data_IF_943199135528
#
_entry.id   IF_943199135528
#
_cell.length_a   1.000
_cell.length_b   1.000
_cell.length_c   1.000
_cell.angle_alpha   90.00
_cell.angle_beta   90.00
_cell.angle_gamma   90.00
#
_symmetry.space_group_name_H-M   'P 1'
#
loop_
_entity.id
_entity.type
_entity.pdbx_description
1 polymer ?
#
# COMPACT_ATOMS: atom_id res chain seq x y z
N UNK A 1 -61.30 42.67 -12.97
CA UNK A 1 -61.50 43.72 -12.57
C UNK A 1 -62.78 43.98 -11.73
N UNK A 2 -62.09 44.42 -10.21
CA UNK A 2 -62.90 44.88 -9.46
C UNK A 2 -61.70 44.88 -8.07
N UNK A 3 -61.70 45.75 -7.76
CA UNK A 3 -60.72 46.70 -6.99
C UNK A 3 -61.37 46.70 -4.99
N UNK A 4 -59.96 46.61 -4.28
CA UNK A 4 -60.25 46.30 -2.77
C UNK A 4 -60.62 48.06 -2.24
N UNK A 5 -61.25 47.72 -0.99
CA UNK A 5 -61.17 49.17 -0.70
C UNK A 5 -60.29 48.91 0.75
N UNK A 6 -59.52 50.24 1.09
CA UNK A 6 -58.18 50.79 1.53
C UNK A 6 -59.09 51.23 3.26
N UNK A 7 -58.06 50.45 3.70
CA UNK A 7 -57.53 51.40 4.77
C UNK A 7 -57.93 50.52 6.74
N UNK A 8 -56.87 50.43 6.76
CA UNK A 8 -56.67 50.14 8.20
C UNK A 8 -55.61 51.57 9.07
N UNK A 9 -55.60 52.18 10.24
CA UNK A 9 -54.93 52.88 10.54
C UNK A 9 -53.73 52.09 11.53
N UNK A 10 -52.10 52.67 10.64
CA UNK A 10 -51.30 51.99 11.24
C UNK A 10 -50.64 53.05 12.54
N UNK A 11 -51.35 51.60 13.87
CA UNK A 11 -51.09 51.65 15.12
C UNK A 11 -48.89 51.37 15.20
N UNK A 12 -48.74 52.71 15.12
CA UNK A 12 -46.71 52.57 15.41
C UNK A 12 -47.12 52.26 17.16
N UNK A 13 -46.12 50.84 16.79
CA UNK A 13 -45.73 50.23 17.68
C UNK A 13 -44.34 50.78 18.45
N UNK A 14 -44.02 51.33 19.48
CA UNK A 14 -42.78 52.22 20.03
C UNK A 14 -41.27 50.97 19.94
N UNK A 15 -40.42 50.76 19.27
CA UNK A 15 -39.04 50.13 19.06
C UNK A 15 -38.51 49.81 20.35
N UNK A 16 -38.32 49.00 21.01
CA UNK A 16 -37.72 48.81 22.15
C UNK A 16 -36.33 48.12 21.64
N UNK A 17 -34.97 48.57 22.13
CA UNK A 17 -33.83 48.67 21.98
C UNK A 17 -33.18 47.48 22.51
N UNK A 18 -33.47 46.35 22.54
CA UNK A 18 -33.08 45.24 22.90
C UNK A 18 -31.73 44.45 22.78
N UNK A 19 -30.85 44.97 22.27
CA UNK A 19 -29.94 44.37 21.86
C UNK A 19 -29.28 42.92 22.25
N UNK A 20 -28.96 42.26 21.07
CA UNK A 20 -28.70 40.33 21.33
C UNK A 20 -27.68 40.47 20.80
N UNK A 21 -26.29 40.98 20.89
CA UNK A 21 -24.90 40.85 20.38
C UNK A 21 -24.03 39.28 20.80
N UNK A 22 -25.14 38.70 22.01
CA UNK A 22 -24.45 37.69 23.11
C UNK A 22 -24.73 36.08 22.11
N UNK A 23 -26.24 36.31 21.51
CA UNK A 23 -26.60 35.15 20.55
C UNK A 23 -26.43 34.59 19.34
N UNK A 24 -25.51 35.74 18.24
CA UNK A 24 -25.09 35.17 17.19
C UNK A 24 -24.16 34.02 17.13
N UNK A 25 -22.77 34.27 18.37
CA UNK A 25 -21.22 34.10 18.51
C UNK A 25 -21.97 32.36 18.77
N UNK A 26 -22.80 32.18 19.65
CA UNK A 26 -23.01 30.57 20.19
C UNK A 26 -24.00 30.02 18.86
N UNK A 27 -24.23 30.56 18.16
CA UNK A 27 -25.06 30.04 16.59
C UNK A 27 -23.79 29.47 15.80
N UNK A 28 -22.94 30.24 15.96
CA UNK A 28 -21.67 30.33 14.73
C UNK A 28 -20.96 29.06 15.15
N UNK A 29 -20.38 28.99 16.82
CA UNK A 29 -19.64 27.91 16.70
C UNK A 29 -20.03 26.43 16.68
N UNK A 30 -21.90 26.42 17.28
CA UNK A 30 -22.27 25.29 17.30
C UNK A 30 -22.50 24.06 15.42
N UNK A 31 -22.31 25.33 14.82
CA UNK A 31 -22.46 25.18 13.10
C UNK A 31 -21.21 24.12 12.28
N UNK A 32 -19.60 24.77 12.99
CA UNK A 32 -18.35 24.52 12.70
C UNK A 32 -18.57 22.42 13.28
N UNK A 33 -18.85 23.06 14.33
CA UNK A 33 -19.00 21.35 14.76
C UNK A 33 -19.65 20.38 13.82
N UNK A 34 -20.54 20.68 13.55
CA UNK A 34 -21.34 19.60 12.25
C UNK A 34 -20.75 19.12 11.61
N UNK A 35 -19.88 20.22 10.92
CA UNK A 35 -19.30 19.58 9.44
C UNK A 35 -17.79 19.11 9.74
N UNK A 36 -17.54 18.81 10.66
CA UNK A 36 -16.19 17.58 11.08
C UNK A 36 -16.29 16.26 10.75
N UNK A 37 -17.43 15.71 10.76
CA UNK A 37 -17.49 14.55 11.38
C UNK A 37 -18.24 13.49 10.57
N UNK A 38 -18.34 13.51 9.10
CA UNK A 38 -18.64 12.26 8.21
C UNK A 38 -17.73 11.66 7.50
N UNK A 39 -16.65 12.05 7.36
CA UNK A 39 -15.59 11.00 6.22
C UNK A 39 -15.07 9.18 7.24
N UNK A 40 -16.22 8.81 6.39
CA UNK A 40 -16.95 7.11 6.89
C UNK A 40 -15.44 6.87 5.88
N UNK A 41 -15.03 5.72 5.94
CA UNK A 41 -13.89 4.89 6.00
C UNK A 41 -14.22 4.79 4.19
N UNK A 42 -13.49 4.82 2.93
CA UNK A 42 -13.36 4.77 1.73
C UNK A 42 -12.61 3.63 1.76
N UNK A 43 -13.83 2.30 1.58
CA UNK A 43 -13.49 1.18 1.06
C UNK A 43 -12.66 1.32 -0.60
N UNK A 44 -12.12 1.06 -0.22
CA UNK A 44 -10.66 1.30 -1.62
C UNK A 44 -11.36 0.47 -2.79
N UNK A 45 -12.66 0.33 -3.63
CA UNK A 45 -12.35 -0.31 -4.41
C UNK A 45 -11.25 -0.63 -6.27
N UNK A 46 -10.75 -1.65 -5.65
CA UNK A 46 -9.25 -1.77 -6.65
C UNK A 46 -9.47 -1.38 -8.21
N UNK A 47 -8.50 -0.17 -8.35
CA UNK A 47 -8.88 0.38 -9.56
C UNK A 47 -8.00 -0.55 -10.28
N UNK A 48 -9.19 -0.93 -11.52
CA UNK A 48 -8.82 -2.15 -12.74
C UNK A 48 -7.98 -1.04 -13.88
N UNK A 49 -6.96 -0.92 -14.57
CA UNK A 49 -6.40 -0.48 -15.26
C UNK A 49 -6.57 -1.22 -16.32
N UNK A 50 -7.76 -0.87 -17.59
CA UNK A 50 -8.10 -1.48 -18.66
C UNK A 50 -7.40 -1.12 -20.02
N UNK A 51 -6.48 -1.43 -20.58
CA UNK A 51 -5.20 -1.60 -21.21
C UNK A 51 -6.17 -2.06 -22.83
N UNK A 52 -5.97 -0.37 -23.95
CA UNK A 52 -7.00 -0.82 -25.21
C UNK A 52 -5.68 -1.70 -26.20
N UNK A 53 -6.27 -2.61 -27.11
CA UNK A 53 -5.74 -3.05 -27.84
C UNK A 53 -4.14 -2.24 -28.62
N UNK A 54 -4.64 -1.42 -28.92
CA UNK A 54 -3.62 -0.16 -29.58
C UNK A 54 -2.70 0.33 -28.66
N UNK A 55 -2.76 0.23 -27.24
CA UNK A 55 -1.84 0.54 -26.70
C UNK A 55 -0.89 -0.65 -26.46
N UNK A 56 -1.77 -1.52 -26.27
CA UNK A 56 -0.55 -3.36 -26.05
C UNK A 56 0.34 -3.17 -27.05
N UNK A 57 -0.05 -2.26 -28.55
CA UNK A 57 1.00 -2.72 -29.61
C UNK A 57 1.86 -1.73 -29.56
N UNK A 58 2.00 -0.78 -28.32
CA UNK A 58 2.76 0.90 -28.94
C UNK A 58 3.70 -0.09 -27.70
N UNK A 59 3.66 -0.95 -26.99
CA UNK A 59 4.32 -1.53 -25.91
C UNK A 59 5.72 -2.39 -26.65
N UNK A 60 6.88 -1.62 -26.90
CA UNK A 60 8.11 -2.34 -27.25
C UNK A 60 8.09 -3.80 -26.43
N UNK A 61 8.51 -4.95 -27.41
CA UNK A 61 8.80 -6.20 -26.52
C UNK A 61 10.36 -6.61 -26.61
N UNK A 62 10.54 -6.22 -24.99
CA UNK A 62 11.69 -6.63 -24.76
C UNK A 62 11.98 -8.15 -25.28
N UNK A 63 12.78 -8.47 -26.17
CA UNK A 63 13.58 -10.22 -26.66
C UNK A 63 15.08 -9.89 -26.16
N UNK A 64 15.06 -10.73 -25.03
CA UNK A 64 16.81 -11.22 -24.90
C UNK A 64 17.47 -10.87 -25.88
N UNK A 65 18.31 -10.51 -25.66
CA UNK A 65 19.48 -10.19 -27.11
C UNK A 65 20.38 -11.86 -26.91
N UNK A 66 20.99 -12.72 -28.53
CA UNK A 66 21.83 -13.30 -28.46
C UNK A 66 22.67 -13.92 -27.25
N UNK A 67 23.57 -12.48 -26.78
CA UNK A 67 24.29 -12.58 -26.04
C UNK A 67 23.73 -13.37 -24.79
N UNK A 68 22.72 -13.06 -24.15
CA UNK A 68 22.65 -13.82 -22.74
C UNK A 68 22.00 -14.89 -22.95
N UNK A 69 22.32 -15.13 -23.54
CA UNK A 69 21.68 -17.13 -24.14
C UNK A 69 23.11 -17.59 -22.69
N UNK A 70 22.92 -18.24 -21.73
CA UNK A 70 23.25 -19.30 -20.92
C UNK A 70 24.48 -19.69 -21.49
N UNK A 71 25.87 -19.86 -20.93
CA UNK A 71 27.56 -20.21 -21.72
C UNK A 71 27.95 -21.20 -20.64
N UNK A 72 28.05 -22.37 -20.41
CA UNK A 72 28.40 -23.14 -19.28
C UNK A 72 29.91 -23.05 -19.19
N UNK A 73 30.22 -22.67 -18.60
CA UNK A 73 31.97 -22.85 -17.68
C UNK A 73 32.12 -21.48 -18.21
N UNK A 74 31.46 -20.11 -18.48
CA UNK A 74 32.05 -18.97 -19.18
C UNK A 74 31.15 -18.23 -18.09
N UNK A 75 31.93 -16.90 -17.54
CA UNK A 75 31.15 -16.28 -16.68
C UNK A 75 30.74 -14.70 -17.85
N UNK A 76 30.16 -13.88 -16.86
CA UNK A 76 29.52 -12.79 -17.95
C UNK A 76 30.72 -12.03 -18.29
N UNK A 77 31.45 -11.74 -18.04
CA UNK A 77 33.14 -11.20 -18.57
C UNK A 77 34.02 -12.12 -19.99
N UNK A 78 33.21 -13.23 -20.54
CA UNK A 78 34.25 -14.57 -21.25
C UNK A 78 35.44 -15.11 -20.61
N UNK A 79 35.11 -14.88 -19.16
CA UNK A 79 36.47 -15.62 -18.22
C UNK A 79 35.58 -17.27 -18.13
N UNK A 80 36.63 -17.95 -17.90
CA UNK A 80 36.44 -19.20 -17.70
C UNK A 80 36.22 -19.41 -16.21
N UNK A 81 35.33 -20.50 -16.10
CA UNK A 81 34.88 -20.29 -14.42
C UNK A 81 34.76 -22.09 -14.40
N UNK A 82 35.55 -22.50 -12.78
CA UNK A 82 35.63 -23.41 -12.89
C UNK A 82 34.31 -24.35 -12.72
N UNK A 83 34.38 -25.83 -13.09
CA UNK A 83 33.06 -26.40 -13.04
C UNK A 83 32.40 -26.36 -11.56
N UNK A 84 31.22 -26.57 -10.98
CA UNK A 84 30.42 -26.54 -9.52
C UNK A 84 31.20 -27.90 -8.59
N UNK A 85 32.01 -29.16 -9.67
CA UNK A 85 32.29 -30.23 -8.69
C UNK A 85 34.14 -30.01 -8.67
N UNK A 86 34.56 -28.67 -8.47
CA UNK A 86 35.95 -28.65 -7.87
C UNK A 86 35.95 -29.54 -6.57
N UNK A 87 36.51 -31.01 -6.77
CA UNK A 87 36.75 -31.61 -5.48
C UNK A 87 36.29 -33.31 -5.66
N UNK A 88 35.45 -33.70 -7.01
CA UNK A 88 35.79 -35.56 -6.98
C UNK A 88 37.08 -36.00 -7.97
N UNK A 89 37.50 -35.43 -8.45
CA UNK A 89 38.70 -36.20 -9.26
C UNK A 89 40.29 -35.96 -9.68
N UNK A 90 40.78 -34.52 -9.41
CA UNK A 90 41.58 -33.65 -10.25
C UNK A 90 42.85 -34.00 -9.90
N UNK A 91 43.82 -34.19 -9.70
CA UNK A 91 45.17 -34.00 -9.45
C UNK A 91 45.44 -32.55 -8.99
N UNK A 92 45.56 -32.63 -7.70
CA UNK A 92 45.91 -31.16 -7.20
C UNK A 92 44.42 -30.71 -6.74
N UNK A 93 43.45 -31.19 -6.81
CA UNK A 93 42.13 -30.76 -5.99
C UNK A 93 42.11 -30.71 -4.42
N UNK A 94 41.87 -30.13 -3.71
CA UNK A 94 41.93 -30.12 -2.23
C UNK A 94 41.67 -31.61 -1.81
N UNK A 95 42.11 -32.25 -0.95
CA UNK A 95 41.49 -33.33 -0.54
C UNK A 95 39.95 -33.50 0.16
N UNK A 96 39.75 -34.94 -0.61
CA UNK A 96 37.80 -34.83 -0.13
C UNK A 96 37.70 -34.59 1.27
N UNK A 97 36.87 -33.84 1.51
CA UNK A 97 36.11 -33.51 3.04
C UNK A 97 35.99 -35.08 3.43
N UNK A 98 36.96 -34.85 4.46
CA UNK A 98 37.02 -35.75 5.74
C UNK A 98 35.54 -35.75 6.30
N UNK A 99 34.67 -36.52 6.19
CA UNK A 99 33.55 -36.65 7.10
C UNK A 99 33.42 -37.72 8.04
N UNK A 100 33.08 -37.34 8.99
CA UNK A 100 32.83 -38.22 10.27
C UNK A 100 31.91 -39.31 10.18
N UNK A 101 31.79 -40.23 10.79
CA UNK A 101 31.05 -41.75 10.53
C UNK A 101 29.40 -41.01 11.09
N UNK A 102 29.88 -40.14 12.10
CA UNK A 102 27.97 -39.56 12.13
C UNK A 102 28.82 -37.87 12.94
N UNK A 103 27.63 -37.29 12.10
CA UNK A 103 27.12 -35.72 11.91
C UNK A 103 25.76 -35.76 13.31
N UNK A 104 26.31 -35.61 14.83
CA UNK A 104 24.83 -35.21 15.51
C UNK A 104 24.36 -34.14 16.04
N UNK A 105 23.22 -33.78 15.20
CA UNK A 105 22.72 -33.00 15.71
C UNK A 105 21.48 -32.39 16.53
N UNK A 106 21.96 -32.01 17.53
CA UNK A 106 20.74 -32.52 18.94
C UNK A 106 19.88 -31.14 18.49
N UNK A 107 18.84 -31.96 18.35
CA UNK A 107 17.45 -30.94 18.25
C UNK A 107 17.03 -30.69 19.81
N UNK A 108 17.32 -29.88 19.84
CA UNK A 108 16.40 -29.34 21.55
C UNK A 108 15.35 -28.14 20.94
N UNK A 109 14.17 -29.09 20.82
CA UNK A 109 12.81 -27.85 20.64
C UNK A 109 12.32 -28.34 21.72
N UNK A 110 12.40 -27.36 22.95
CA UNK A 110 11.26 -27.54 23.81
C UNK A 110 9.90 -27.36 23.33
N UNK A 111 9.20 -28.27 23.06
CA UNK A 111 7.76 -28.46 22.91
C UNK A 111 6.68 -27.76 24.06
N UNK A 112 7.15 -27.69 24.75
CA UNK A 112 5.85 -27.21 25.87
C UNK A 112 6.35 -25.96 25.72
N UNK A 113 7.46 -25.43 26.04
CA UNK A 113 7.62 -24.08 25.81
C UNK A 113 7.16 -23.78 24.58
N UNK A 114 7.56 -24.29 23.27
CA UNK A 114 6.93 -23.65 22.03
C UNK A 114 5.51 -23.74 22.15
N UNK A 115 4.56 -24.74 22.36
CA UNK A 115 3.47 -24.96 22.13
C UNK A 115 2.56 -24.34 23.48
N UNK A 116 3.02 -23.88 24.50
CA UNK A 116 2.21 -23.03 25.97
C UNK A 116 1.71 -24.18 26.90
N UNK A 117 2.40 -25.97 26.84
CA UNK A 117 1.86 -26.75 27.52
C UNK A 117 2.37 -26.44 28.95
N UNK A 118 1.44 -26.41 30.12
CA UNK A 118 1.70 -26.27 30.88
C UNK A 118 2.56 -27.32 32.08
#
# INVERSE_FOLDING_TARGET
MASPPISQPLTSQPLSPKTPTASLLAAILGLWLVAAGTAGPAWAEQPYLTITRADCQRLVRHLPAADVAYQPGVDVRGRPVAPADLGAAEPGAAPPLALPQAVIIPIEVDLFDRFGIP
#
